data_IF_048023361787
#
_entry.id   IF_048023361787
#
_cell.length_a   1.000
_cell.length_b   1.000
_cell.length_c   1.000
_cell.angle_alpha   90.00
_cell.angle_beta   90.00
_cell.angle_gamma   90.00
#
_symmetry.space_group_name_H-M   'P 1'
#
loop_
_entity.id
_entity.type
_entity.pdbx_description
1 polymer ?
#
# COMPACT_ATOMS: atom_id res chain seq x y z
N UNK A 1 10.81 -5.18 -0.09
CA UNK A 1 10.62 -4.85 -1.58
C UNK A 1 11.59 -6.09 -2.23
N UNK A 2 11.94 -6.75 -1.30
CA UNK A 2 13.25 -7.84 -1.26
C UNK A 2 13.08 -9.10 -1.93
N UNK A 3 11.86 -9.52 -2.60
CA UNK A 3 11.52 -10.83 -3.61
C UNK A 3 10.80 -10.31 -4.83
N UNK A 4 11.00 -9.11 -5.00
CA UNK A 4 10.60 -8.47 -6.48
C UNK A 4 11.84 -8.15 -7.24
N UNK A 5 11.71 -8.62 -8.38
CA UNK A 5 12.89 -7.61 -9.48
C UNK A 5 12.54 -6.26 -9.49
N UNK A 6 13.82 -5.75 -9.40
CA UNK A 6 14.40 -4.19 -9.60
C UNK A 6 12.88 -3.83 -11.25
N UNK A 7 12.86 -4.73 -12.10
CA UNK A 7 11.85 -4.76 -13.14
C UNK A 7 10.49 -4.28 -13.12
N UNK A 8 9.88 -4.98 -12.15
CA UNK A 8 9.19 -5.46 -11.62
C UNK A 8 8.57 -4.27 -10.38
N UNK A 9 9.25 -3.45 -9.65
CA UNK A 9 9.45 -2.72 -8.81
C UNK A 9 7.96 -1.69 -8.61
N UNK A 10 8.55 -1.39 -10.36
CA UNK A 10 7.75 -0.27 -10.59
C UNK A 10 6.17 -0.54 -11.18
N UNK A 11 5.85 -1.50 -11.68
CA UNK A 11 4.57 -2.02 -11.83
C UNK A 11 3.93 -2.78 -10.23
N UNK A 12 4.40 -3.09 -9.57
CA UNK A 12 4.56 -3.39 -8.04
C UNK A 12 3.74 -2.17 -7.40
N UNK A 13 4.73 -1.12 -7.64
CA UNK A 13 4.20 0.31 -6.48
C UNK A 13 3.12 1.01 -7.50
N UNK A 14 2.96 0.64 -9.15
CA UNK A 14 1.33 1.29 -9.28
C UNK A 14 -0.21 0.67 -8.96
N UNK A 15 0.49 -1.07 -9.05
CA UNK A 15 -0.83 -1.46 -8.77
C UNK A 15 -0.72 -1.60 -7.10
N UNK A 16 0.16 -1.89 -6.24
CA UNK A 16 -0.06 -1.15 -4.58
C UNK A 16 -0.66 0.21 -4.62
N UNK A 17 -0.66 1.24 -5.32
CA UNK A 17 -1.10 2.79 -5.03
C UNK A 17 -2.60 3.01 -5.71
N UNK A 18 -2.87 1.88 -7.14
CA UNK A 18 -3.91 1.61 -7.51
C UNK A 18 -5.13 1.00 -6.47
N UNK A 19 -4.83 0.11 -5.49
CA UNK A 19 -5.28 -0.91 -4.85
C UNK A 19 -5.53 -0.34 -3.43
N UNK A 20 -4.06 0.88 -3.14
CA UNK A 20 -4.61 1.94 -2.30
C UNK A 20 -5.22 2.88 -2.60
N UNK A 21 -5.88 3.50 -3.55
CA UNK A 21 -6.55 4.47 -3.82
C UNK A 21 -7.79 3.42 -4.20
N UNK A 22 -8.23 2.42 -4.39
CA UNK A 22 -9.39 1.99 -5.02
C UNK A 22 -10.14 1.01 -3.10
N UNK A 23 -8.97 0.61 -2.44
CA UNK A 23 -9.84 -0.35 -1.57
C UNK A 23 -9.51 0.25 0.25
N UNK A 24 -8.59 1.36 0.17
CA UNK A 24 -8.19 1.85 1.55
C UNK A 24 -7.78 3.57 1.20
N UNK A 25 -8.86 4.26 0.49
CA UNK A 25 -8.67 5.66 0.23
C UNK A 25 -9.28 5.77 1.63
N UNK A 26 -9.45 5.75 2.51
CA UNK A 26 -9.73 6.19 4.03
C UNK A 26 -8.90 6.61 4.58
N UNK A 27 -7.36 5.73 4.30
CA UNK A 27 -6.27 5.63 5.04
C UNK A 27 -5.80 6.69 4.36
N UNK A 28 -5.72 6.83 2.77
CA UNK A 28 -5.06 8.07 2.37
C UNK A 28 -5.45 9.56 2.65
N UNK A 29 -6.75 9.47 2.72
CA UNK A 29 -8.05 10.66 3.00
C UNK A 29 -7.13 10.99 4.73
N UNK A 30 -7.37 9.82 5.52
CA UNK A 30 -6.71 9.99 6.82
C UNK A 30 -5.21 10.65 7.00
N UNK A 31 -4.53 10.09 6.02
CA UNK A 31 -2.98 10.44 5.97
C UNK A 31 -2.84 12.18 5.48
N UNK A 32 -3.98 12.11 4.75
CA UNK A 32 -3.68 13.47 3.93
C UNK A 32 -4.32 14.83 5.36
N UNK A 33 -5.03 14.49 6.18
CA UNK A 33 -5.40 15.14 7.16
C UNK A 33 -4.63 15.18 8.25
N UNK A 34 -4.45 13.83 8.95
CA UNK A 34 -3.19 13.97 10.19
C UNK A 34 -2.05 14.45 9.57
N UNK A 35 -1.93 14.66 8.49
CA UNK A 35 0.06 14.57 8.05
C UNK A 35 0.95 14.02 8.81
N UNK A 36 0.38 13.07 9.46
CA UNK A 36 1.11 12.27 10.69
C UNK A 36 0.87 10.80 10.58
N UNK A 37 1.86 9.84 10.44
CA UNK A 37 1.76 8.31 10.16
C UNK A 37 1.25 8.07 11.24
N UNK A 38 0.61 7.54 11.76
CA UNK A 38 0.15 7.11 13.46
C UNK A 38 0.34 5.76 13.29
N UNK A 39 0.05 5.17 14.24
CA UNK A 39 0.78 3.56 14.11
C UNK A 39 -0.58 2.85 13.95
N UNK A 40 -1.85 3.33 13.86
CA UNK A 40 -3.20 2.90 13.30
C UNK A 40 -2.72 3.08 12.09
N UNK A 41 -2.74 4.04 11.63
CA UNK A 41 -2.25 4.20 10.18
C UNK A 41 -1.32 3.29 9.24
N UNK A 42 -0.33 3.34 10.42
CA UNK A 42 0.71 2.03 9.69
C UNK A 42 0.47 0.80 9.79
N UNK A 43 -0.45 0.28 10.85
CA UNK A 43 -0.88 -0.70 10.83
C UNK A 43 -1.86 -1.05 9.76
N UNK A 44 -3.06 -0.01 9.26
CA UNK A 44 -3.76 -0.31 7.85
C UNK A 44 -3.06 -0.46 7.06
N UNK A 45 -2.16 0.16 7.13
CA UNK A 45 -1.13 0.27 5.68
C UNK A 45 -0.07 -0.91 5.06
N UNK A 46 -0.06 -1.36 6.88
CA UNK A 46 1.21 -3.28 6.43
C UNK A 46 0.20 -3.84 6.09
N UNK A 47 -1.55 -3.54 6.08
CA UNK A 47 -2.42 -4.84 6.42
C UNK A 47 -2.76 -5.00 5.07
N UNK A 48 -2.79 -3.83 4.19
CA UNK A 48 -3.07 -3.19 2.79
C UNK A 48 -2.42 -3.84 2.07
N UNK A 49 -0.76 -3.54 2.30
CA UNK A 49 0.36 -4.16 2.03
C UNK A 49 0.71 -5.63 1.76
N UNK A 50 0.03 -6.45 3.32
CA UNK A 50 0.28 -7.98 3.33
C UNK A 50 -0.73 -8.37 2.34
N UNK A 51 -2.21 -7.56 2.37
CA UNK A 51 -3.22 -8.08 1.58
C UNK A 51 -3.14 -7.94 0.15
N UNK A 52 -2.47 -7.04 -0.05
CA UNK A 52 -1.95 -6.86 -1.52
C UNK A 52 -0.86 -7.67 -2.27
N UNK A 53 0.28 -7.85 -1.32
CA UNK A 53 1.22 -8.64 -1.13
C UNK A 53 0.89 -10.30 -1.77
N UNK A 54 -0.29 -10.60 -1.28
CA UNK A 54 -1.13 -12.05 -1.38
C UNK A 54 -1.38 -11.76 -2.28
N UNK A 55 -2.28 -10.94 -2.67
CA UNK A 55 -3.31 -11.12 -4.08
C UNK A 55 -2.18 -10.48 -5.40
N UNK A 56 -1.02 -9.93 -5.30
CA UNK A 56 -0.01 -9.80 -6.26
C UNK A 56 0.91 -10.83 -6.32
N UNK A 57 -0.02 -11.97 -7.05
CA UNK A 57 1.69 -13.13 -7.76
C UNK A 57 2.18 -12.16 -8.83
N UNK A 58 3.31 -11.97 -8.76
CA UNK A 58 4.46 -12.00 -9.62
C UNK A 58 4.78 -12.32 -10.76
#
# INVERSE_FOLDING_TARGET
>A
LDDLPVSKVGDFEKALLSALRGRHADILTAIATEKALSDDLRAKLKAAIDGFKKTYTA
#
